data_IF_035601645490
#
_entry.id   IF_035601645490
#
_cell.length_a   1.000
_cell.length_b   1.000
_cell.length_c   1.000
_cell.angle_alpha   90.00
_cell.angle_beta   90.00
_cell.angle_gamma   90.00
#
_symmetry.space_group_name_H-M   'P 1'
#
loop_
_entity.id
_entity.type
_entity.pdbx_description
1 polymer ?
#
# COMPACT_ATOMS: atom_id res chain seq x y z
N UNK A 1 -32.14 27.54 13.52
CA UNK A 1 -33.15 26.59 12.22
C UNK A 1 -33.39 28.09 11.34
N UNK A 2 -33.24 27.76 10.11
CA UNK A 2 -33.65 29.05 9.44
C UNK A 2 -34.04 28.24 8.32
N UNK A 3 -35.54 28.50 7.58
CA UNK A 3 -36.49 28.00 6.76
C UNK A 3 -36.17 29.03 5.13
N UNK A 4 -36.10 28.56 4.37
CA UNK A 4 -35.24 29.66 3.12
C UNK A 4 -36.56 28.73 2.06
N UNK A 5 -37.02 30.32 1.53
CA UNK A 5 -37.50 30.38 0.14
C UNK A 5 -37.05 30.45 -1.40
N UNK A 6 -36.23 30.90 -1.38
CA UNK A 6 -34.92 31.24 -2.22
C UNK A 6 -33.34 30.94 -1.92
N UNK A 7 -32.54 31.01 -3.07
CA UNK A 7 -31.44 30.98 -2.82
C UNK A 7 -30.53 32.00 -1.42
N UNK A 8 -29.92 31.08 -0.96
CA UNK A 8 -29.24 31.95 0.33
C UNK A 8 -27.96 32.92 -0.18
N UNK A 9 -27.55 34.44 -0.17
CA UNK A 9 -26.77 35.45 -0.29
C UNK A 9 -25.85 35.61 0.80
N UNK A 10 -25.00 36.00 0.91
CA UNK A 10 -24.23 36.30 2.39
C UNK A 10 -24.51 37.48 2.86
N UNK A 11 -25.72 38.66 1.76
CA UNK A 11 -26.15 39.71 2.53
C UNK A 11 -27.21 39.34 3.44
N UNK A 12 -27.85 37.70 3.47
CA UNK A 12 -28.83 37.52 4.20
C UNK A 12 -28.40 37.27 5.95
N UNK A 13 -27.37 37.02 5.58
CA UNK A 13 -26.22 36.57 7.21
C UNK A 13 -25.28 37.95 7.51
N UNK A 14 -26.19 39.21 8.18
CA UNK A 14 -25.72 40.24 9.10
C UNK A 14 -25.88 40.06 10.22
N UNK A 15 -25.06 40.57 11.27
CA UNK A 15 -25.39 40.50 12.95
C UNK A 15 -24.86 39.25 13.31
N UNK A 16 -24.70 38.37 13.00
CA UNK A 16 -24.37 37.09 13.62
C UNK A 16 -22.77 37.42 14.12
N UNK A 17 -21.44 38.25 13.51
CA UNK A 17 -20.42 38.27 13.58
C UNK A 17 -19.92 39.15 14.80
N UNK A 18 -21.45 39.98 15.05
CA UNK A 18 -21.22 40.87 16.75
C UNK A 18 -21.62 39.81 17.96
N UNK A 19 -22.22 38.75 17.94
CA UNK A 19 -23.05 38.22 18.80
C UNK A 19 -21.44 37.29 19.96
N UNK A 20 -21.94 38.12 21.07
CA UNK A 20 -20.54 37.51 21.90
C UNK A 20 -20.79 35.96 22.30
N UNK A 21 -19.77 34.94 22.42
CA UNK A 21 -19.74 33.78 22.52
C UNK A 21 -19.46 33.10 23.63
N UNK A 22 -19.17 34.27 24.80
CA UNK A 22 -18.12 33.95 25.90
C UNK A 22 -19.47 33.16 26.50
N UNK A 23 -20.56 33.54 26.25
CA UNK A 23 -21.39 32.89 26.66
C UNK A 23 -22.54 31.64 26.54
N UNK A 24 -21.71 30.74 25.33
CA UNK A 24 -22.21 29.58 24.55
C UNK A 24 -21.91 28.60 25.45
N UNK A 25 -23.26 27.81 25.53
CA UNK A 25 -22.78 26.25 26.15
C UNK A 25 -21.96 25.53 25.36
N UNK A 26 -20.74 24.97 26.60
CA UNK A 26 -19.25 24.76 25.81
C UNK A 26 -19.95 23.01 25.34
N UNK A 27 -21.21 22.74 26.04
CA UNK A 27 -21.84 21.28 26.30
C UNK A 27 -22.27 20.82 24.75
N UNK A 28 -22.70 22.03 23.88
CA UNK A 28 -23.36 21.92 22.90
C UNK A 28 -22.60 22.15 21.67
N UNK A 29 -22.68 21.59 20.33
CA UNK A 29 -21.80 21.90 19.16
C UNK A 29 -22.46 23.24 18.90
N UNK A 30 -21.83 24.11 17.97
CA UNK A 30 -22.08 25.24 17.46
C UNK A 30 -22.46 24.70 16.21
N UNK A 31 -23.99 24.43 15.80
CA UNK A 31 -24.69 24.10 14.89
C UNK A 31 -25.13 25.58 13.98
N UNK A 32 -25.08 24.85 12.84
CA UNK A 32 -25.92 25.82 12.13
C UNK A 32 -26.71 24.90 10.98
N UNK A 33 -27.93 24.95 11.22
CA UNK A 33 -29.13 23.47 9.59
C UNK A 33 -29.68 24.92 9.29
N UNK A 34 -29.98 24.45 8.09
CA UNK A 34 -30.87 25.17 7.12
C UNK A 34 -31.83 24.38 6.45
N UNK A 35 -32.70 24.11 6.18
CA UNK A 35 -33.90 23.74 5.64
C UNK A 35 -34.50 24.60 4.88
N UNK A 36 -34.39 23.51 3.63
CA UNK A 36 -35.45 24.18 1.96
C UNK A 36 -36.42 23.54 2.38
N UNK A 37 -37.50 24.42 1.74
CA UNK A 37 -39.04 24.30 2.26
C UNK A 37 -38.96 23.64 0.66
N UNK A 38 -40.17 22.52 0.90
CA UNK A 38 -40.56 21.73 -0.62
C UNK A 38 -40.91 22.93 -1.97
N UNK A 39 -40.57 22.77 -3.03
CA UNK A 39 -40.91 23.46 -4.37
C UNK A 39 -39.77 24.67 -4.91
N UNK A 40 -38.62 24.86 -3.82
CA UNK A 40 -37.96 25.01 -4.63
C UNK A 40 -36.90 24.58 -5.59
N UNK A 41 -36.55 25.24 -6.66
CA UNK A 41 -35.77 24.74 -7.58
C UNK A 41 -34.51 24.20 -7.63
N UNK A 42 -33.73 25.29 -7.20
CA UNK A 42 -32.01 25.56 -7.35
C UNK A 42 -31.74 26.17 -5.31
N UNK A 43 -30.64 25.72 -5.67
CA UNK A 43 -30.23 26.39 -4.32
C UNK A 43 -28.55 26.80 -4.08
N UNK A 44 -28.09 28.01 -4.45
CA UNK A 44 -26.78 28.20 -4.47
C UNK A 44 -25.85 28.42 -3.64
N UNK A 45 -25.01 27.64 -3.54
CA UNK A 45 -23.93 28.40 -2.74
C UNK A 45 -22.87 29.39 -2.92
N UNK A 46 -22.81 30.49 -2.10
CA UNK A 46 -21.75 31.65 -2.73
C UNK A 46 -20.30 31.48 -1.70
N UNK A 47 -18.94 31.61 -2.39
CA UNK A 47 -17.64 31.16 -1.42
C UNK A 47 -18.50 32.70 -0.25
N UNK A 48 -17.86 32.02 0.59
CA UNK A 48 -17.95 33.17 1.83
C UNK A 48 -19.17 33.44 2.40
N UNK A 49 -20.37 32.75 1.99
CA UNK A 49 -21.93 32.90 2.57
C UNK A 49 -21.42 32.68 4.35
N UNK A 50 -20.33 31.82 4.62
CA UNK A 50 -20.67 31.39 5.90
C UNK A 50 -19.60 32.55 7.06
N UNK A 51 -19.18 33.18 6.70
CA UNK A 51 -17.94 34.20 7.10
C UNK A 51 -18.38 34.62 8.31
N UNK A 52 -19.44 34.90 8.42
CA UNK A 52 -20.10 35.82 9.83
C UNK A 52 -20.30 34.84 10.95
N UNK A 53 -20.37 33.50 11.04
CA UNK A 53 -20.05 32.55 12.22
C UNK A 53 -19.19 31.84 11.90
N UNK A 54 -18.05 32.72 12.79
CA UNK A 54 -16.45 32.28 13.15
C UNK A 54 -16.31 30.97 13.85
N UNK A 55 -17.63 30.41 15.11
CA UNK A 55 -17.44 29.60 16.11
C UNK A 55 -18.24 28.25 15.58
N UNK A 56 -18.81 28.65 13.77
CA UNK A 56 -19.46 27.15 13.48
C UNK A 56 -18.84 25.81 13.53
N UNK A 57 -19.15 24.83 14.43
CA UNK A 57 -19.27 23.53 13.90
C UNK A 57 -19.32 22.61 13.21
N UNK A 58 -20.55 22.66 13.49
CA UNK A 58 -21.50 21.60 12.06
C UNK A 58 -22.82 22.72 11.49
N UNK A 59 -22.43 22.07 10.02
CA UNK A 59 -23.23 22.97 9.09
C UNK A 59 -24.18 21.54 8.60
N UNK A 60 -25.43 22.06 8.35
CA UNK A 60 -26.45 20.66 8.16
C UNK A 60 -27.33 21.44 6.95
N UNK A 61 -26.82 20.80 6.05
CA UNK A 61 -28.35 21.40 4.88
C UNK A 61 -28.79 20.47 4.55
N UNK A 62 -30.50 20.21 4.66
CA UNK A 62 -31.61 19.53 4.84
C UNK A 62 -32.81 19.90 3.71
N UNK A 63 -32.59 19.07 2.58
CA UNK A 63 -33.24 18.71 1.77
C UNK A 63 -33.20 20.56 0.81
N UNK A 64 -32.38 20.52 0.02
CA UNK A 64 -31.45 21.65 -0.53
C UNK A 64 -31.26 21.28 -1.72
N UNK A 65 -31.55 21.45 -2.74
CA UNK A 65 -31.27 21.54 -4.05
C UNK A 65 -30.31 21.85 -4.56
N UNK A 66 -28.76 21.83 -3.94
CA UNK A 66 -27.74 22.47 -4.36
C UNK A 66 -27.46 21.94 -5.75
N UNK A 67 -27.20 23.24 -7.03
CA UNK A 67 -26.66 23.74 -7.66
C UNK A 67 -25.24 23.08 -8.09
N UNK A 68 -24.26 23.43 -7.07
CA UNK A 68 -23.09 23.77 -7.60
C UNK A 68 -22.49 24.10 -5.98
N UNK A 69 -21.57 23.01 -5.46
CA UNK A 69 -20.76 23.27 -4.08
C UNK A 69 -19.43 24.07 -5.06
N UNK A 70 -19.10 25.38 -5.05
CA UNK A 70 -17.67 26.02 -5.72
C UNK A 70 -16.82 26.18 -4.78
N UNK A 71 -15.41 26.01 -5.51
CA UNK A 71 -14.12 25.81 -5.16
C UNK A 71 -14.00 26.92 -3.82
N UNK A 72 -13.33 26.27 -2.77
CA UNK A 72 -13.36 27.49 -1.06
C UNK A 72 -14.21 27.45 -1.07
N UNK A 73 -15.70 26.73 -0.95
CA UNK A 73 -17.16 27.47 -0.45
C UNK A 73 -16.82 27.69 1.53
N UNK A 74 -16.46 27.07 1.86
CA UNK A 74 -16.17 26.97 3.40
C UNK A 74 -14.40 27.41 4.03
N UNK A 75 -14.12 28.93 3.62
CA UNK A 75 -12.64 29.21 4.20
C UNK A 75 -12.77 29.87 4.97
N UNK A 76 -11.97 29.29 6.26
CA UNK A 76 -11.39 30.05 7.48
C UNK A 76 -12.45 29.53 8.69
N UNK A 77 -13.44 28.23 8.52
CA UNK A 77 -14.31 28.25 9.40
C UNK A 77 -13.47 26.80 9.53
N UNK A 78 -13.65 27.16 11.15
CA UNK A 78 -13.18 25.49 12.21
C UNK A 78 -14.56 24.75 12.07
N UNK A 79 -15.21 24.15 11.02
CA UNK A 79 -16.17 23.07 10.81
C UNK A 79 -15.78 21.82 11.31
N UNK A 80 -16.21 21.12 11.76
CA UNK A 80 -16.12 19.58 12.35
C UNK A 80 -17.26 18.66 11.76
N UNK A 81 -18.11 18.85 11.61
CA UNK A 81 -19.23 18.40 10.63
C UNK A 81 -19.94 19.07 9.81
N UNK A 82 -19.69 18.85 8.18
CA UNK A 82 -20.13 18.94 7.21
C UNK A 82 -21.07 18.25 7.02
N UNK A 83 -22.89 17.89 6.99
CA UNK A 83 -23.86 17.38 6.08
C UNK A 83 -24.42 17.70 5.48
N UNK A 84 -24.52 16.94 4.41
CA UNK A 84 -26.04 17.18 3.79
C UNK A 84 -27.09 16.12 3.48
N UNK A 85 -28.45 16.07 3.98
CA UNK A 85 -29.05 15.26 4.22
C UNK A 85 -30.65 15.78 2.86
N UNK A 86 -30.91 14.49 2.29
CA UNK A 86 -31.29 14.95 1.19
C UNK A 86 -31.41 16.00 0.28
N UNK A 87 -32.59 16.23 -0.49
CA UNK A 87 -32.02 17.08 -1.98
C UNK A 87 -31.32 17.48 -2.53
N UNK A 88 -30.36 17.67 -3.72
CA UNK A 88 -29.57 17.49 -4.73
C UNK A 88 -28.12 17.99 -5.07
N UNK A 89 -27.56 17.18 -5.15
CA UNK A 89 -25.92 17.97 -5.66
C UNK A 89 -25.79 18.02 -6.95
N UNK A 90 -25.79 18.68 -7.76
CA UNK A 90 -25.99 18.50 -9.39
C UNK A 90 -24.00 18.46 -9.77
N UNK A 91 -23.52 19.47 -9.17
CA UNK A 91 -22.01 19.19 -9.07
C UNK A 91 -20.91 20.07 -8.09
N UNK A 92 -20.02 19.22 -7.51
CA UNK A 92 -19.18 19.34 -6.57
C UNK A 92 -17.68 20.23 -7.28
N UNK A 93 -17.01 21.26 -7.42
CA UNK A 93 -15.66 21.99 -7.22
C UNK A 93 -14.72 20.13 -6.43
N UNK A 94 -13.70 20.62 -7.68
CA UNK A 94 -12.43 19.78 -6.75
C UNK A 94 -11.74 20.23 -6.17
N UNK A 95 -12.08 21.78 -5.29
CA UNK A 95 -11.39 22.28 -4.63
C UNK A 95 -12.49 22.83 -3.24
N UNK A 96 -13.71 22.38 -3.72
CA UNK A 96 -15.09 22.69 -2.85
C UNK A 96 -14.48 22.73 -1.52
N UNK A 97 -14.17 21.69 -0.94
CA UNK A 97 -13.61 20.95 0.65
C UNK A 97 -12.18 21.48 0.73
N UNK A 98 -11.72 22.38 0.16
CA UNK A 98 -10.10 23.06 0.34
C UNK A 98 -10.30 23.72 1.75
N UNK A 99 -8.94 23.07 2.32
CA UNK A 99 -9.11 24.38 3.65
C UNK A 99 -9.56 23.46 4.60
N UNK A 100 -10.75 22.97 4.94
CA UNK A 100 -11.94 21.94 5.67
C UNK A 100 -10.83 20.75 6.52
N UNK A 101 -11.00 21.06 7.88
CA UNK A 101 -10.47 20.08 9.00
C UNK A 101 -11.59 19.12 9.63
N UNK A 102 -12.81 19.04 8.65
CA UNK A 102 -13.63 17.93 9.39
C UNK A 102 -13.16 16.72 9.74
N UNK A 103 -14.19 16.35 10.79
CA UNK A 103 -14.11 14.74 11.18
C UNK A 103 -15.28 13.72 10.40
N UNK A 104 -16.16 14.71 9.79
CA UNK A 104 -17.72 13.98 9.29
C UNK A 104 -18.22 14.95 8.30
N UNK A 105 -18.04 13.94 6.85
CA UNK A 105 -18.52 14.41 5.88
C UNK A 105 -19.30 13.32 5.53
N UNK A 106 -20.84 14.06 4.74
CA UNK A 106 -21.62 13.40 4.62
C UNK A 106 -22.36 14.23 3.58
N UNK A 107 -22.23 13.12 2.27
CA UNK A 107 -22.76 13.77 0.82
C UNK A 107 -23.86 12.80 0.40
N UNK A 108 -24.80 12.47 0.86
CA UNK A 108 -26.30 11.68 0.18
C UNK A 108 -26.45 12.36 -1.21
N UNK A 109 -26.21 10.89 -1.71
CA UNK A 109 -27.47 11.22 -3.37
C UNK A 109 -28.84 11.39 -2.86
N UNK A 110 -29.96 11.65 -4.04
CA UNK A 110 -31.09 11.90 -4.05
C UNK A 110 -31.67 11.26 -4.95
N UNK A 111 -32.48 10.21 -4.08
CA UNK A 111 -33.94 9.50 -4.62
C UNK A 111 -34.18 10.06 -6.21
N UNK A 112 -33.90 9.64 -7.54
CA UNK A 112 -34.90 10.29 -8.34
C UNK A 112 -33.89 11.03 -9.29
N UNK A 113 -33.36 11.96 -8.86
CA UNK A 113 -32.43 12.91 -9.42
C UNK A 113 -31.13 13.09 -10.01
N UNK A 114 -30.49 13.32 -10.91
CA UNK A 114 -28.88 13.70 -11.46
C UNK A 114 -28.02 14.18 -9.71
N UNK A 115 -27.08 12.38 -9.63
CA UNK A 115 -26.45 12.74 -8.62
C UNK A 115 -25.17 12.64 -9.13
N UNK A 116 -24.09 12.48 -7.79
CA UNK A 116 -22.78 12.67 -8.17
C UNK A 116 -22.35 11.49 -8.35
N UNK A 117 -21.56 11.45 -9.71
CA UNK A 117 -21.19 10.67 -10.85
C UNK A 117 -20.02 9.95 -10.84
N UNK A 118 -19.35 11.02 -10.11
CA UNK A 118 -17.92 10.95 -9.85
C UNK A 118 -17.59 11.48 -8.58
N UNK A 119 -16.81 11.23 -7.72
CA UNK A 119 -15.85 11.86 -5.85
C UNK A 119 -14.49 11.38 -6.91
N UNK A 120 -13.90 12.95 -7.02
CA UNK A 120 -12.12 12.32 -7.41
C UNK A 120 -11.75 12.51 -6.41
N UNK A 121 -10.20 12.56 -6.39
CA UNK A 121 -9.30 12.85 -5.28
C UNK A 121 -8.95 13.97 -4.70
N UNK A 122 -9.09 15.14 -6.06
CA UNK A 122 -9.44 16.36 -5.07
C UNK A 122 -10.45 16.72 -4.55
N UNK A 123 -11.40 15.99 -4.54
CA UNK A 123 -12.67 16.56 -3.70
C UNK A 123 -12.48 16.10 -2.05
N UNK A 124 -12.18 14.98 -1.73
CA UNK A 124 -11.67 14.55 -0.31
C UNK A 124 -10.27 14.10 0.16
N UNK A 125 -9.67 14.12 -0.96
CA UNK A 125 -8.70 13.21 -0.64
C UNK A 125 -7.25 14.50 0.25
N UNK A 126 -8.09 15.99 0.66
CA UNK A 126 -7.10 17.19 1.16
C UNK A 126 -7.91 16.93 3.03
N UNK A 127 -8.62 16.08 3.04
CA UNK A 127 -9.37 16.02 4.48
C UNK A 127 -8.71 14.80 5.22
N UNK A 128 -7.19 15.19 5.94
CA UNK A 128 -6.76 14.19 6.66
C UNK A 128 -7.19 13.86 7.66
N UNK A 129 -8.11 14.49 8.59
CA UNK A 129 -8.82 14.61 9.98
C UNK A 129 -10.09 13.87 9.76
N UNK A 130 -10.58 13.70 8.46
CA UNK A 130 -11.61 12.83 7.84
C UNK A 130 -11.75 11.19 8.77
N UNK A 131 -13.05 11.20 10.05
CA UNK A 131 -13.25 9.78 10.58
C UNK A 131 -14.72 9.43 9.84
N UNK A 132 -15.48 9.98 9.62
CA UNK A 132 -16.68 9.80 9.03
C UNK A 132 -16.62 9.93 7.11
N UNK A 133 -16.94 9.14 6.79
CA UNK A 133 -17.38 9.70 4.75
C UNK A 133 -19.07 8.89 4.49
N UNK A 134 -19.74 9.57 4.40
CA UNK A 134 -20.85 8.90 4.09
C UNK A 134 -20.82 9.82 2.23
N UNK A 135 -21.38 8.89 1.31
CA UNK A 135 -21.20 8.89 0.05
C UNK A 135 -22.68 7.98 -0.56
N UNK A 136 -23.29 7.68 0.44
CA UNK A 136 -24.58 6.50 0.57
C UNK A 136 -25.45 7.38 -0.65
N UNK A 137 -25.96 6.94 -1.83
CA UNK A 137 -27.49 7.20 -2.83
C UNK A 137 -27.03 8.04 -3.43
N UNK A 138 -25.55 7.85 -4.01
CA UNK A 138 -25.11 8.17 -5.11
C UNK A 138 -25.44 7.50 -6.32
N UNK A 139 -24.95 7.97 -7.55
CA UNK A 139 -24.86 6.87 -8.88
C UNK A 139 -23.29 6.69 -9.06
N UNK A 140 -22.55 6.37 -7.87
CA UNK A 140 -20.66 6.24 -8.10
C UNK A 140 -21.37 4.96 -8.54
N UNK A 141 -20.18 4.64 -10.02
CA UNK A 141 -20.08 3.24 -10.75
C UNK A 141 -19.18 2.68 -10.28
N UNK A 142 -17.51 3.66 -9.47
CA UNK A 142 -16.01 3.26 -9.38
C UNK A 142 -15.52 4.35 -8.85
N UNK A 143 -14.64 3.85 -7.82
CA UNK A 143 -14.14 4.74 -6.90
C UNK A 143 -12.86 4.80 -7.33
N UNK A 144 -12.53 6.14 -7.96
CA UNK A 144 -10.87 6.69 -8.51
C UNK A 144 -9.73 6.03 -7.69
N UNK A 145 -8.81 5.36 -8.05
CA UNK A 145 -7.53 5.08 -7.41
C UNK A 145 -7.04 6.03 -6.98
N UNK A 146 -6.87 6.07 -5.12
CA UNK A 146 -5.99 6.61 -4.23
C UNK A 146 -6.77 7.98 -3.56
N UNK A 147 -8.38 7.77 -4.01
CA UNK A 147 -9.40 8.65 -3.55
C UNK A 147 -9.26 9.03 -2.29
N UNK A 148 -9.09 7.94 -1.31
CA UNK A 148 -8.93 7.72 -0.13
C UNK A 148 -7.50 7.84 0.86
N UNK A 149 -5.92 7.69 -0.34
CA UNK A 149 -4.54 7.50 0.21
C UNK A 149 -4.43 8.84 1.14
N UNK A 150 -5.02 9.46 1.39
CA UNK A 150 -4.19 10.68 2.49
C UNK A 150 -5.47 10.89 3.79
N UNK A 151 -6.40 10.16 3.60
CA UNK A 151 -7.63 9.74 4.59
C UNK A 151 -7.14 9.10 5.98
N UNK A 152 -6.17 9.65 6.15
CA UNK A 152 -5.48 8.76 7.22
C UNK A 152 -6.21 8.18 9.19
N UNK A 153 -7.36 9.00 9.04
CA UNK A 153 -8.14 9.34 10.12
C UNK A 153 -9.32 8.33 9.79
N UNK A 154 -9.24 7.92 8.94
CA UNK A 154 -10.73 7.42 8.17
C UNK A 154 -11.25 6.22 9.13
N UNK A 155 -12.42 5.69 9.98
CA UNK A 155 -12.79 4.86 10.50
C UNK A 155 -14.15 4.32 9.81
N UNK A 156 -15.16 5.20 9.35
CA UNK A 156 -16.18 4.64 9.05
C UNK A 156 -16.32 5.55 7.16
N UNK A 157 -16.66 4.67 6.44
CA UNK A 157 -16.91 4.38 5.12
C UNK A 157 -18.54 4.18 4.89
N UNK A 158 -19.47 4.59 4.68
CA UNK A 158 -21.03 4.35 3.74
C UNK A 158 -20.96 4.70 2.11
N UNK A 159 -20.93 3.42 1.63
CA UNK A 159 -21.16 3.95 0.33
C UNK A 159 -21.99 2.58 -0.55
N UNK A 160 -23.48 2.91 0.61
CA UNK A 160 -24.42 1.73 -0.03
C UNK A 160 -25.77 2.41 -1.02
N UNK A 161 -26.11 1.95 -1.53
CA UNK A 161 -27.23 3.08 -2.48
C UNK A 161 -26.65 3.69 -4.00
N UNK A 162 -25.23 2.74 -4.03
CA UNK A 162 -24.50 3.39 -5.12
C UNK A 162 -24.86 2.40 -6.39
N UNK A 163 -23.99 2.69 -7.56
CA UNK A 163 -24.20 1.97 -8.73
C UNK A 163 -23.21 1.30 -9.10
N UNK A 164 -22.48 0.00 -8.12
CA UNK A 164 -20.62 -0.18 -8.73
C UNK A 164 -21.08 -1.00 -9.95
N UNK A 165 -19.66 -0.73 -10.76
CA UNK A 165 -19.27 -1.64 -11.94
C UNK A 165 -18.12 -2.52 -11.22
N UNK A 166 -18.51 -3.62 -10.77
CA UNK A 166 -17.90 -4.72 -10.27
C UNK A 166 -17.31 -5.34 -11.16
N UNK A 167 -15.63 -4.76 -11.24
CA UNK A 167 -14.62 -5.41 -11.63
C UNK A 167 -13.59 -5.42 -10.80
N UNK A 168 -12.31 -6.72 -11.05
CA UNK A 168 -11.23 -6.79 -9.78
C UNK A 168 -9.94 -5.95 -10.30
N UNK A 169 -10.02 -4.53 -11.00
CA UNK A 169 -9.54 -3.54 -10.52
C UNK A 169 -10.15 -2.57 -10.10
N UNK A 170 -11.17 -2.49 -10.21
CA UNK A 170 -12.26 -1.32 -9.28
C UNK A 170 -12.36 -1.37 -8.00
N UNK A 171 -12.54 -2.64 -7.28
CA UNK A 171 -12.42 -3.18 -6.42
C UNK A 171 -11.46 -2.97 -5.09
N UNK A 172 -10.62 -2.00 -5.51
CA UNK A 172 -9.27 -2.01 -4.91
C UNK A 172 -9.81 -1.44 -3.56
N UNK A 173 -10.60 -0.51 -3.10
CA UNK A 173 -11.17 -0.21 -1.94
C UNK A 173 -11.50 -1.51 -0.71
N UNK A 174 -11.93 -2.18 -1.28
CA UNK A 174 -11.72 -3.68 -0.05
C UNK A 174 -10.91 -3.49 0.64
N UNK A 175 -9.63 -3.93 0.19
CA UNK A 175 -8.26 -3.67 0.47
C UNK A 175 -7.71 -2.61 1.28
N UNK A 176 -8.28 -1.64 0.68
CA UNK A 176 -7.73 -0.19 1.65
C UNK A 176 -8.79 -0.20 2.98
N UNK A 177 -9.96 -0.72 2.74
CA UNK A 177 -10.80 -0.37 4.14
C UNK A 177 -10.39 -2.01 5.27
N UNK A 178 -9.72 -3.14 4.70
CA UNK A 178 -9.63 -3.97 5.38
C UNK A 178 -7.94 -3.80 5.88
N UNK A 179 -6.94 -3.14 5.17
CA UNK A 179 -5.53 -2.53 5.68
C UNK A 179 -5.45 -1.82 6.90
N UNK A 180 -6.57 -0.61 6.84
CA UNK A 180 -6.92 0.55 7.65
C UNK A 180 -8.09 0.09 8.80
N UNK A 181 -8.33 -1.38 8.65
CA UNK A 181 -9.47 -1.24 9.98
C UNK A 181 -10.72 -0.57 9.82
N UNK A 182 -11.19 0.04 9.03
CA UNK A 182 -12.23 0.90 8.25
C UNK A 182 -13.62 0.13 8.41
N UNK A 183 -14.29 0.58 9.03
CA UNK A 183 -15.50 0.18 9.26
C UNK A 183 -16.43 0.28 8.07
N UNK A 184 -17.34 -0.56 7.05
CA UNK A 184 -18.13 -0.13 6.12
C UNK A 184 -19.53 -0.49 6.95
N UNK A 185 -20.22 0.92 6.23
CA UNK A 185 -21.68 1.32 7.02
C UNK A 185 -22.54 0.10 5.67
N UNK A 186 -23.03 -0.73 6.60
CA UNK A 186 -23.87 -2.09 5.28
C UNK A 186 -23.55 -2.54 4.13
N UNK A 187 -22.42 -1.97 3.40
CA UNK A 187 -21.58 -2.52 2.35
C UNK A 187 -22.35 -2.30 1.06
N UNK A 188 -21.77 -1.87 -0.20
CA UNK A 188 -22.09 -1.81 -1.38
C UNK A 188 -22.15 -2.85 -2.10
N UNK A 189 -23.41 -2.90 -3.28
CA UNK A 189 -23.65 -3.82 -3.89
C UNK A 189 -23.16 -3.88 -5.24
N UNK A 190 -23.00 -4.65 -6.42
CA UNK A 190 -22.42 -4.67 -7.53
C UNK A 190 -24.32 -4.15 -8.48
N UNK A 191 -24.17 -3.30 -8.90
CA UNK A 191 -25.09 -3.34 -10.37
C UNK A 191 -24.40 -4.04 -11.79
N UNK A 192 -23.61 -3.70 -12.16
CA UNK A 192 -23.12 -4.74 -12.93
C UNK A 192 -21.60 -5.49 -12.82
N UNK A 193 -21.45 -6.48 -13.05
CA UNK A 193 -21.96 -6.57 -14.21
C UNK A 193 -23.60 -7.68 -13.93
N UNK A 194 -24.17 -8.09 -14.81
CA UNK A 194 -25.65 -9.19 -14.50
C UNK A 194 -25.77 -10.04 -13.72
N UNK A 195 -24.35 -10.82 -13.42
CA UNK A 195 -24.52 -11.84 -12.87
C UNK A 195 -24.38 -11.52 -11.78
N UNK A 196 -24.00 -10.32 -11.04
CA UNK A 196 -23.81 -10.12 -9.76
C UNK A 196 -24.64 -9.12 -9.28
N UNK A 197 -25.75 -8.55 -10.31
CA UNK A 197 -26.79 -7.40 -9.96
C UNK A 197 -27.04 -8.12 -8.25
N UNK A 198 -27.18 -6.51 -7.74
CA UNK A 198 -27.58 -6.45 -6.36
C UNK A 198 -27.12 -7.84 -5.28
N UNK A 199 -26.09 -7.97 -5.68
CA UNK A 199 -24.78 -8.81 -4.84
C UNK A 199 -23.70 -7.97 -4.16
N UNK A 200 -23.71 -8.70 -2.62
CA UNK A 200 -22.71 -7.73 -2.20
C UNK A 200 -21.27 -7.55 -3.25
N UNK A 201 -20.55 -6.45 -3.30
CA UNK A 201 -19.09 -6.34 -3.77
C UNK A 201 -18.39 -7.39 -3.32
N UNK A 202 -18.36 -7.71 -2.08
CA UNK A 202 -17.55 -8.58 -1.44
C UNK A 202 -17.75 -10.15 -1.62
N UNK A 203 -19.02 -10.25 -2.44
CA UNK A 203 -19.24 -11.81 -3.04
C UNK A 203 -18.97 -11.85 -4.47
N UNK A 204 -18.18 -10.62 -5.07
CA UNK A 204 -18.03 -10.37 -6.43
C UNK A 204 -16.80 -10.96 -6.25
N UNK A 205 -16.01 -10.02 -5.25
CA UNK A 205 -14.87 -10.31 -5.27
C UNK A 205 -14.48 -11.73 -4.75
N UNK A 206 -15.04 -12.50 -3.75
CA UNK A 206 -14.40 -13.53 -3.58
C UNK A 206 -14.83 -14.98 -4.46
N UNK A 207 -15.42 -14.48 -5.43
CA UNK A 207 -16.27 -15.61 -6.49
C UNK A 207 -15.70 -15.56 -7.72
N UNK A 208 -15.15 -14.18 -8.51
CA UNK A 208 -14.77 -13.74 -9.26
C UNK A 208 -13.41 -13.32 -9.39
N UNK A 209 -12.82 -12.42 -8.20
CA UNK A 209 -11.53 -11.54 -7.92
C UNK A 209 -10.57 -12.42 -7.63
N UNK A 210 -10.98 -12.96 -6.56
CA UNK A 210 -10.14 -14.47 -5.85
C UNK A 210 -9.53 -15.24 -7.17
N UNK A 211 -8.66 -14.66 -6.85
CA UNK A 211 -7.38 -15.80 -8.19
C UNK A 211 -7.76 -17.15 -7.02
N UNK A 212 -8.10 -18.00 -8.13
CA UNK A 212 -7.87 -19.50 -7.80
C UNK A 212 -6.91 -19.71 -6.56
N UNK A 213 -7.27 -19.86 -5.51
CA UNK A 213 -6.21 -20.23 -4.27
C UNK A 213 -4.79 -21.68 -5.48
N UNK A 214 -4.10 -20.96 -5.91
CA UNK A 214 -3.25 -22.06 -7.31
C UNK A 214 -2.59 -23.45 -6.18
N UNK A 215 -2.45 -22.81 -4.83
CA UNK A 215 -1.65 -23.75 -3.57
C UNK A 215 -3.23 -24.12 -3.19
N UNK A 216 -4.38 -23.76 -2.92
CA UNK A 216 -5.05 -23.94 -1.96
C UNK A 216 -4.82 -24.85 -0.17
N UNK A 217 -5.00 -25.62 0.05
CA UNK A 217 -4.05 -25.84 1.11
C UNK A 217 -3.00 -26.23 1.32
N UNK A 218 -2.29 -25.93 0.31
CA UNK A 218 -0.64 -26.31 0.21
C UNK A 218 0.04 -25.16 0.47
N UNK A 219 0.68 -25.32 1.47
CA UNK A 219 1.82 -24.19 1.72
C UNK A 219 3.24 -23.71 0.71
N UNK A 220 3.08 -22.86 -0.40
CA UNK A 220 3.62 -22.48 -1.22
C UNK A 220 3.49 -21.41 -1.95
N UNK A 221 4.03 -21.06 -3.02
CA UNK A 221 4.21 -19.94 -3.61
C UNK A 221 3.67 -19.78 -4.71
N UNK A 222 2.51 -18.94 -5.27
CA UNK A 222 1.88 -19.01 -6.43
C UNK A 222 2.58 -18.18 -7.24
N UNK A 223 3.26 -18.67 -8.53
CA UNK A 223 3.51 -17.72 -9.55
C UNK A 223 2.81 -18.18 -11.00
N UNK A 224 2.71 -17.29 -11.48
CA UNK A 224 1.82 -17.58 -13.30
C UNK A 224 1.39 -18.57 -13.40
N UNK A 225 -0.10 -18.49 -12.55
CA UNK A 225 -0.98 -19.50 -12.51
C UNK A 225 -0.60 -21.11 -12.21
N UNK A 226 0.76 -21.15 -11.19
CA UNK A 226 1.19 -22.40 -10.67
C UNK A 226 1.56 -22.43 -9.29
N UNK A 227 1.15 -23.23 -8.46
CA UNK A 227 1.83 -23.47 -7.21
C UNK A 227 3.27 -23.50 -7.38
N UNK A 228 3.97 -23.62 -6.48
CA UNK A 228 5.10 -23.95 -5.96
C UNK A 228 5.41 -24.38 -5.15
N UNK A 229 4.94 -25.54 -4.47
CA UNK A 229 4.70 -25.96 -3.21
C UNK A 229 6.10 -26.01 -2.57
N UNK A 230 6.30 -25.75 -0.80
CA UNK A 230 7.33 -25.30 0.27
C UNK A 230 8.33 -26.67 -0.43
N UNK A 231 7.79 -28.20 -0.44
CA UNK A 231 8.36 -29.63 -0.44
C UNK A 231 9.09 -29.46 -1.57
N UNK A 232 8.89 -28.84 -2.94
CA UNK A 232 9.28 -28.15 -4.10
C UNK A 232 10.44 -27.52 -3.90
N UNK A 233 10.13 -26.27 -3.57
CA UNK A 233 11.45 -25.45 -2.79
C UNK A 233 12.37 -26.16 -2.12
N UNK A 234 12.16 -26.97 -1.41
CA UNK A 234 13.49 -27.57 -0.51
C UNK A 234 13.76 -28.42 -1.06
N UNK A 235 13.63 -29.21 -2.28
CA UNK A 235 13.83 -30.03 -3.30
C UNK A 235 15.07 -29.45 -3.33
N UNK A 236 14.96 -28.21 -3.84
CA UNK A 236 15.78 -27.45 -5.19
C UNK A 236 17.16 -27.17 -4.14
N UNK A 237 16.24 -26.38 -3.33
CA UNK A 237 17.62 -26.17 -1.98
C UNK A 237 18.63 -27.11 -1.96
N UNK A 238 18.01 -28.63 -1.68
CA UNK A 238 18.87 -29.70 -1.46
C UNK A 238 19.37 -30.03 -2.95
N UNK A 239 19.10 -29.74 -3.58
CA UNK A 239 20.05 -30.39 -5.29
C UNK A 239 21.32 -29.32 -5.25
N UNK A 240 20.88 -27.83 -4.94
CA UNK A 240 21.83 -26.90 -5.11
C UNK A 240 23.16 -26.96 -4.06
N UNK A 241 22.76 -27.40 -2.82
CA UNK A 241 23.68 -27.75 -1.73
C UNK A 241 24.40 -29.49 -1.77
N UNK A 242 23.62 -30.00 -2.42
CA UNK A 242 24.60 -31.55 -3.14
C UNK A 242 25.35 -30.73 -4.53
N UNK A 243 25.33 -29.76 -5.09
CA UNK A 243 25.89 -29.56 -6.09
C UNK A 243 27.14 -28.90 -5.73
N UNK A 244 27.02 -27.75 -4.48
CA UNK A 244 27.93 -26.97 -4.00
C UNK A 244 28.58 -28.22 -3.50
N UNK A 245 28.32 -29.52 -2.16
CA UNK A 245 29.09 -30.14 -2.12
C UNK A 245 30.17 -30.78 -2.88
N UNK A 246 29.48 -31.32 -4.21
CA UNK A 246 29.97 -32.61 -4.72
C UNK A 246 31.48 -31.70 -5.61
N UNK A 247 30.97 -30.24 -5.90
CA UNK A 247 32.09 -29.18 -6.32
C UNK A 247 33.43 -29.57 -5.55
N UNK A 248 33.14 -28.79 -4.48
CA UNK A 248 34.09 -28.95 -3.06
C UNK A 248 34.77 -29.89 -2.68
N UNK A 249 33.83 -31.27 -3.21
CA UNK A 249 34.65 -32.37 -2.55
C UNK A 249 35.73 -32.83 -3.86
N UNK A 250 35.20 -32.67 -5.10
CA UNK A 250 35.98 -32.71 -6.56
C UNK A 250 37.45 -31.45 -6.15
N UNK A 251 36.74 -30.42 -5.83
CA UNK A 251 37.77 -29.40 -5.73
C UNK A 251 39.01 -30.13 -4.39
N UNK A 252 38.87 -30.65 -3.42
CA UNK A 252 39.59 -31.44 -2.34
C UNK A 252 40.23 -32.23 -3.47
N UNK A 253 39.62 -33.36 -4.14
CA UNK A 253 40.51 -33.96 -4.84
C UNK A 253 41.53 -33.41 -5.66
N UNK A 254 41.23 -32.53 -6.39
CA UNK A 254 42.04 -32.32 -7.40
C UNK A 254 43.57 -31.63 -7.32
N UNK A 255 43.23 -30.84 -5.24
CA UNK A 255 44.22 -30.64 -4.67
C UNK A 255 44.68 -31.52 -4.16
N UNK A 256 44.52 -32.41 -3.44
CA UNK A 256 45.04 -33.51 -2.99
C UNK A 256 45.91 -34.37 -3.89
N UNK A 257 45.59 -34.50 -5.70
CA UNK A 257 46.03 -35.14 -6.35
C UNK A 257 47.40 -34.29 -6.33
N UNK A 258 47.16 -33.25 -6.78
CA UNK A 258 48.08 -31.91 -6.90
C UNK A 258 49.45 -32.11 -5.77
N UNK A 259 48.61 -32.27 -5.09
CA UNK A 259 49.83 -32.68 -3.88
C UNK A 259 50.55 -33.23 -3.74
N UNK A 260 50.02 -34.56 -3.75
CA UNK A 260 50.62 -36.48 -3.76
C UNK A 260 51.45 -36.07 -5.27
N UNK A 261 51.10 -36.07 -6.55
CA UNK A 261 52.29 -35.40 -7.37
C UNK A 261 53.31 -34.60 -7.40
N UNK A 262 53.16 -33.07 -6.53
CA UNK A 262 54.39 -32.49 -5.99
C UNK A 262 55.43 -33.19 -5.03
N UNK A 263 54.48 -33.95 -3.96
CA UNK A 263 55.51 -34.68 -3.15
C UNK A 263 55.99 -36.23 -3.82
N UNK A 264 55.94 -36.49 -4.65
CA UNK A 264 56.38 -37.59 -5.66
C UNK A 264 57.30 -37.41 -6.64
N UNK A 265 57.48 -35.60 -6.72
CA UNK A 265 58.61 -35.42 -7.81
C UNK A 265 59.44 -34.74 -7.17
N UNK A 266 59.33 -34.33 -5.75
CA UNK A 266 60.53 -33.81 -4.58
C UNK A 266 61.47 -35.29 -4.03
N UNK A 267 60.35 -36.55 -4.11
CA UNK A 267 60.94 -37.85 -3.39
C UNK A 267 62.05 -38.43 -4.82
N UNK A 268 61.55 -38.04 -6.21
CA UNK A 268 62.57 -38.42 -7.19
C UNK A 268 63.41 -37.66 -7.66
N UNK A 269 63.37 -36.02 -7.40
CA UNK A 269 64.61 -35.36 -7.19
C UNK A 269 65.85 -35.81 -5.96
N UNK A 270 65.30 -35.66 -4.66
CA UNK A 270 65.90 -36.19 -3.53
C UNK A 270 66.33 -38.16 -3.74
N UNK A 271 65.86 -38.89 -4.62
CA UNK A 271 66.58 -39.94 -5.24
C UNK A 271 68.03 -39.53 -5.93
N UNK A 272 67.52 -39.21 -6.80
CA UNK A 272 68.51 -37.97 -8.04
C UNK A 272 69.27 -38.08 -7.18
N UNK A 273 69.59 -37.01 -6.35
CA UNK A 273 70.53 -35.87 -5.91
C UNK A 273 71.49 -36.80 -4.91
N UNK A 274 70.59 -38.24 -4.25
CA UNK A 274 71.52 -38.69 -3.30
C UNK A 274 72.20 -39.47 -4.47
N UNK A 275 71.72 -40.42 -5.04
CA UNK A 275 72.39 -41.34 -6.03
C UNK A 275 73.66 -40.41 -6.77
N UNK A 276 73.63 -38.90 -6.79
CA UNK A 276 74.61 -38.05 -7.80
C UNK A 276 75.87 -37.91 -6.71
N UNK A 277 75.24 -37.82 -5.09
CA UNK A 277 76.25 -37.16 -3.73
C UNK A 277 77.03 -38.64 -3.87
N UNK A 278 76.29 -40.33 -3.95
CA UNK A 278 77.35 -41.57 -3.90
C UNK A 278 78.25 -41.51 -5.21
N UNK A 279 77.91 -41.63 -6.72
CA UNK A 279 78.69 -41.55 -7.58
C UNK A 279 80.01 -40.53 -7.11
N UNK A 280 79.88 -39.24 -6.64
CA UNK A 280 81.06 -37.92 -6.50
C UNK A 280 81.96 -39.02 -5.14
N UNK A 281 81.22 -39.58 -4.76
CA UNK A 281 81.67 -39.91 -3.27
C UNK A 281 82.72 -41.42 -3.85
N UNK A 282 82.21 -41.97 -4.78
CA UNK A 282 82.78 -43.36 -5.79
C UNK A 282 84.16 -42.55 -6.08
N UNK A 283 83.64 -41.46 -6.81
CA UNK A 283 85.28 -41.16 -8.08
C UNK A 283 86.48 -40.50 -6.68
N UNK A 284 86.05 -39.84 -5.70
CA UNK A 284 87.11 -39.58 -4.75
C UNK A 284 87.60 -40.78 -3.78
N UNK A 285 87.07 -41.78 -4.10
CA UNK A 285 87.69 -42.68 -3.10
C UNK A 285 88.41 -43.86 -4.23
N UNK A 286 88.68 -43.48 -5.30
CA UNK A 286 89.09 -44.09 -6.64
C UNK A 286 90.39 -43.12 -6.87
N UNK A 287 90.89 -42.08 -6.41
CA UNK A 287 91.93 -41.17 -6.45
C UNK A 287 92.75 -41.10 -4.93
N UNK A 288 92.27 -41.70 -3.99
CA UNK A 288 93.45 -41.66 -2.72
C UNK A 288 94.41 -43.45 -2.89
N UNK A 289 95.07 -43.40 -3.58
CA UNK A 289 96.47 -44.18 -3.39
C UNK A 289 97.49 -43.70 -2.63
N UNK A 290 96.98 -44.87 -1.32
CA UNK A 290 98.59 -44.90 -0.06
C UNK A 290 99.87 -45.31 -0.79
N UNK A 291 100.64 -44.43 -0.62
CA UNK A 291 102.03 -45.24 -1.06
C UNK A 291 102.53 -46.17 0.00
N UNK A 292 103.31 -47.26 -0.82
CA UNK A 292 103.85 -48.27 0.23
C UNK A 292 105.36 -47.29 1.48
N UNK A 293 105.80 -48.62 2.15
CA UNK A 293 106.69 -47.93 3.09
C UNK A 293 108.28 -48.26 2.33
N UNK A 294 108.79 -47.62 2.14
CA UNK A 294 110.62 -48.21 1.75
C UNK A 294 111.37 -48.38 2.90
N UNK A 295 112.15 -49.79 2.56
CA UNK A 295 112.94 -50.35 3.64
C UNK A 295 113.88 -49.48 4.29
N UNK A 296 114.37 -49.80 5.14
CA UNK A 296 116.04 -49.87 5.50
C UNK A 296 116.71 -51.02 6.03
N UNK A 297 117.92 -51.46 4.97
CA UNK A 297 118.72 -52.38 5.51
C UNK A 297 119.92 -51.76 6.39
N UNK A 298 120.15 -52.55 7.29
CA UNK A 298 121.42 -52.04 8.01
C UNK A 298 122.29 -53.10 8.84
N UNK A 299 122.95 -53.70 7.47
CA UNK A 299 123.85 -54.68 8.20
C UNK A 299 125.02 -54.29 9.24
N UNK A 300 125.01 -55.06 10.78
CA UNK A 300 126.15 -55.47 10.90
C UNK A 300 125.85 -56.43 12.55
#
# INVERSE_FOLDING_TARGET
MIDYQTGIQASHFSGFSSASTATFDSSYSHSLTINCKAGISSFTLAANSFSQFPNLQVLEFVKCPITSIPANAFPGHYLDHLIFTGGKIDSVDANAFSGLNISKLSIPGAVGAASVNTITVGHVGNITNLRHLSLSENLITNLTSGIFTNLKSLAYLDLRENKFTCTCTDLWFLKYVADNFITMLGGPVCDTPASHNNKRVTVYDSEICAVEDVCGDTVGIAMSGNCIPLYQMMSFIMLIIILIMSCVALGCICKSRKDLTRIQRRMKNKRASSWNRVQEAMKQRSGAKQKPPVGKNGWV
#
